data_IF_720515770592
#
_entry.id   IF_720515770592
#
_cell.length_a   1.000
_cell.length_b   1.000
_cell.length_c   1.000
_cell.angle_alpha   90.00
_cell.angle_beta   90.00
_cell.angle_gamma   90.00
#
_symmetry.space_group_name_H-M   'P 1'
#
loop_
_entity.id
_entity.type
_entity.pdbx_description
1 polymer ?
#
# COMPACT_ATOMS: atom_id res chain seq x y z
N UNK A 1 0.52 21.23 16.49
CA UNK A 1 -0.48 20.76 16.49
C UNK A 1 -0.26 19.43 16.48
N UNK A 2 -0.85 18.26 16.52
CA UNK A 2 -0.48 16.55 16.60
C UNK A 2 -0.81 16.29 15.52
N UNK A 3 -0.23 15.19 15.09
CA UNK A 3 -0.40 14.00 13.74
C UNK A 3 -2.07 13.97 13.86
N UNK A 4 -2.52 14.33 12.96
CA UNK A 4 -3.88 13.94 12.42
C UNK A 4 -4.17 12.95 11.63
N UNK A 5 -5.27 12.12 11.07
CA UNK A 5 -5.58 11.07 10.23
C UNK A 5 -5.47 11.79 8.67
N UNK A 6 -5.57 13.20 8.63
CA UNK A 6 -4.83 13.22 6.81
C UNK A 6 -4.07 13.03 6.87
N UNK A 7 -2.94 13.22 8.03
CA UNK A 7 -1.01 13.74 7.43
C UNK A 7 -0.99 12.30 7.05
N UNK A 8 -1.49 10.75 7.87
CA UNK A 8 -1.36 9.58 7.56
C UNK A 8 -2.04 9.49 6.27
N UNK A 9 -1.10 8.91 5.32
CA UNK A 9 -1.70 8.54 4.11
C UNK A 9 -0.75 7.23 3.28
N UNK A 10 -1.79 6.58 2.85
CA UNK A 10 -1.31 5.18 2.37
C UNK A 10 -0.80 5.27 0.96
N UNK A 11 0.88 5.01 0.28
CA UNK A 11 0.90 5.22 -0.79
C UNK A 11 1.47 3.97 -1.60
N UNK A 12 1.27 3.61 -2.68
CA UNK A 12 2.04 2.63 -3.72
C UNK A 12 3.29 2.43 -3.65
N UNK A 13 3.77 0.90 -4.27
CA UNK A 13 4.85 1.49 -3.83
C UNK A 13 5.89 1.45 -5.52
N UNK A 14 6.69 1.00 -5.85
CA UNK A 14 7.34 1.57 -7.40
C UNK A 14 8.92 0.65 -7.24
N UNK A 15 8.84 0.10 -8.09
CA UNK A 15 9.80 -1.18 -8.37
C UNK A 15 11.30 -0.27 -9.52
N UNK A 16 10.32 1.13 -9.95
CA UNK A 16 11.62 1.40 -10.63
C UNK A 16 12.22 2.73 -9.77
N UNK A 17 13.38 3.25 -10.24
CA UNK A 17 13.83 4.60 -9.70
C UNK A 17 15.39 3.96 -9.20
N UNK A 18 15.80 4.90 -8.30
CA UNK A 18 17.05 4.57 -7.57
C UNK A 18 16.65 5.45 -5.86
N UNK A 19 15.62 6.01 -5.71
CA UNK A 19 14.91 6.36 -4.20
C UNK A 19 14.08 6.54 -3.97
N UNK A 20 13.37 6.20 -2.84
CA UNK A 20 11.88 6.24 -2.60
C UNK A 20 11.30 7.54 -2.36
N UNK A 21 9.75 7.93 -2.71
CA UNK A 21 9.14 9.34 -2.65
C UNK A 21 9.54 10.69 -3.90
N UNK A 22 10.22 10.01 -5.16
CA UNK A 22 10.22 10.83 -6.27
C UNK A 22 9.58 10.17 -7.10
N UNK A 23 8.73 9.24 -7.71
CA UNK A 23 8.61 8.35 -8.79
C UNK A 23 6.90 8.52 -7.99
N UNK A 24 5.97 8.36 -9.81
CA UNK A 24 4.76 7.90 -9.43
C UNK A 24 4.86 6.34 -9.98
N UNK A 25 3.29 5.75 -9.32
CA UNK A 25 3.25 4.81 -9.64
C UNK A 25 1.44 4.30 -9.76
N UNK A 26 1.30 2.88 -10.21
CA UNK A 26 -0.10 2.75 -10.08
C UNK A 26 -0.10 0.94 -9.37
N UNK A 27 -1.74 1.45 -8.85
CA UNK A 27 -1.87 0.01 -8.40
C UNK A 27 -1.41 -1.65 -8.19
N UNK A 28 -1.56 -2.09 -10.00
CA UNK A 28 -1.02 -3.17 -10.05
C UNK A 28 0.57 -3.28 -10.82
N UNK A 29 1.29 -2.10 -10.82
CA UNK A 29 2.56 -2.09 -10.25
C UNK A 29 3.01 -1.62 -8.68
N UNK A 30 2.57 -1.95 -7.98
CA UNK A 30 2.86 -1.93 -6.41
C UNK A 30 3.47 -3.34 -6.09
N UNK A 31 4.58 -3.79 -6.12
CA UNK A 31 5.30 -4.95 -6.11
C UNK A 31 6.28 -4.45 -4.75
N UNK A 32 6.70 -3.60 -4.63
CA UNK A 32 7.73 -2.93 -3.50
C UNK A 32 9.22 -2.40 -4.12
N UNK A 33 9.61 -2.37 -3.28
CA UNK A 33 11.11 -2.02 -3.54
C UNK A 33 11.55 -0.24 -2.83
N UNK A 34 10.23 0.69 -3.50
CA UNK A 34 10.93 1.93 -3.22
C UNK A 34 9.23 2.52 -2.83
N UNK A 35 8.70 3.49 -1.65
CA UNK A 35 8.02 4.18 -1.95
C UNK A 35 7.59 5.15 -3.26
N UNK A 36 6.15 5.33 -3.71
CA UNK A 36 6.16 6.39 -4.56
C UNK A 36 5.53 7.67 -3.83
N UNK A 37 5.22 8.25 -4.77
CA UNK A 37 4.70 9.62 -4.85
C UNK A 37 2.64 9.75 -4.75
N UNK A 38 2.44 8.67 -5.07
CA UNK A 38 1.27 8.00 -5.39
C UNK A 38 0.25 7.67 -4.17
N UNK A 39 -0.90 7.98 -3.64
CA UNK A 39 -1.13 7.93 -2.73
C UNK A 39 -2.44 6.23 -3.35
N UNK A 40 -2.79 5.22 -2.54
CA UNK A 40 -3.61 4.29 -3.07
C UNK A 40 -5.07 4.77 -3.41
N UNK A 41 -5.28 4.59 -4.59
CA UNK A 41 -7.18 5.21 -5.00
C UNK A 41 -8.02 4.35 -4.17
N UNK A 42 -8.89 4.66 -4.04
CA UNK A 42 -10.19 4.44 -3.22
C UNK A 42 -10.95 3.83 -4.04
N UNK A 43 -11.10 3.95 -5.42
CA UNK A 43 -11.82 3.17 -6.53
C UNK A 43 -11.89 1.71 -6.59
N UNK A 44 -12.81 1.05 -7.13
CA UNK A 44 -13.03 -0.37 -6.81
C UNK A 44 -11.84 -0.66 -8.11
N UNK A 45 -11.43 -1.68 -7.84
CA UNK A 45 -10.72 -2.38 -8.90
C UNK A 45 -8.89 -1.66 -9.33
N UNK A 46 -9.20 -0.36 -8.66
CA UNK A 46 -7.78 0.48 -9.12
C UNK A 46 -6.41 -0.06 -8.36
N UNK A 47 -6.52 -0.68 -7.23
CA UNK A 47 -5.56 -1.53 -6.90
C UNK A 47 -5.06 -2.53 -6.99
N UNK A 48 -6.36 -3.47 -6.93
CA UNK A 48 -6.30 -4.80 -7.49
C UNK A 48 -6.67 -4.98 -9.32
N UNK A 49 -5.75 -5.95 -9.49
CA UNK A 49 -6.55 -6.14 -11.11
C UNK A 49 -8.03 -6.88 -10.62
N UNK A 50 -8.54 -6.79 -11.47
CA UNK A 50 -9.90 -7.74 -11.68
C UNK A 50 -9.55 -9.54 -11.66
N UNK A 51 -9.90 -9.76 -10.94
CA UNK A 51 -9.40 -12.37 -11.00
C UNK A 51 -10.50 -12.52 -12.35
N UNK A 52 -10.05 -13.04 -13.11
CA UNK A 52 -10.84 -13.64 -14.45
C UNK A 52 -11.57 -15.15 -13.91
N UNK A 53 -12.28 -15.65 -14.43
CA UNK A 53 -12.35 -17.15 -14.41
C UNK A 53 -11.43 -18.35 -14.66
N UNK A 54 -10.18 -17.31 -15.45
CA UNK A 54 -8.96 -18.59 -15.77
C UNK A 54 -8.05 -18.67 -14.51
N UNK A 55 -8.25 -17.06 -14.21
CA UNK A 55 -6.74 -16.74 -12.98
C UNK A 55 -7.60 -17.92 -11.56
N UNK A 56 -8.66 -17.92 -11.55
CA UNK A 56 -9.65 -18.62 -10.43
C UNK A 56 -9.53 -19.62 -10.74
N UNK A 57 -9.76 -20.99 -11.50
CA UNK A 57 -9.19 -21.85 -12.50
C UNK A 57 -7.63 -22.32 -11.84
N UNK A 58 -6.98 -21.36 -12.09
CA UNK A 58 -6.00 -21.21 -12.03
C UNK A 58 -4.83 -21.24 -10.30
N UNK A 59 -6.38 -20.99 -9.58
CA UNK A 59 -5.64 -19.99 -7.88
C UNK A 59 -4.83 -19.48 -7.84
N UNK A 60 -4.61 -18.40 -8.95
CA UNK A 60 -3.67 -17.41 -9.24
C UNK A 60 -3.73 -16.33 -8.15
N UNK A 61 -2.70 -16.12 -7.41
CA UNK A 61 -2.60 -15.33 -6.09
C UNK A 61 -2.10 -13.88 -6.65
N UNK A 62 -2.23 -12.98 -6.01
CA UNK A 62 -2.04 -11.34 -6.33
C UNK A 62 -1.28 -10.76 -5.23
N UNK A 63 -0.24 -10.16 -4.94
CA UNK A 63 0.13 -9.44 -3.97
C UNK A 63 0.57 -7.96 -4.45
N UNK A 64 0.23 -7.38 -3.11
CA UNK A 64 0.34 -5.56 -3.26
C UNK A 64 1.21 -5.24 -2.21
N UNK A 65 2.30 -4.26 -2.50
CA UNK A 65 2.86 -3.41 -1.14
C UNK A 65 2.61 -2.39 -1.59
N UNK A 66 2.28 -1.57 0.27
CA UNK A 66 2.01 0.03 0.40
C UNK A 66 2.60 0.08 1.52
N UNK A 67 2.77 1.64 1.22
CA UNK A 67 3.69 2.32 2.87
C UNK A 67 2.69 3.04 3.43
N UNK A 68 3.25 3.49 4.50
CA UNK A 68 2.40 4.50 5.58
C UNK A 68 3.31 5.70 5.48
N UNK A 69 3.21 6.46 4.98
CA UNK A 69 3.90 8.02 5.06
C UNK A 69 2.94 8.43 5.83
N UNK A 70 3.80 9.73 6.89
CA UNK A 70 3.47 10.38 7.35
C UNK A 70 3.80 12.07 7.00
N UNK A 71 3.02 12.65 6.41
CA UNK A 71 2.76 14.27 5.60
C UNK A 71 3.10 14.56 6.48
N UNK A 72 3.16 14.86 7.63
CA UNK A 72 3.36 16.10 8.93
C UNK A 72 4.48 16.42 8.40
N UNK A 73 4.60 17.54 8.43
CA UNK A 73 5.05 19.00 7.91
C UNK A 73 7.16 18.41 8.54
N UNK A 74 6.41 18.34 10.67
CA UNK A 74 7.82 18.63 11.07
C UNK A 74 7.73 17.40 12.42
N UNK A 75 6.73 16.95 12.41
CA UNK A 75 6.72 15.70 13.61
C UNK A 75 6.94 14.57 13.21
N UNK A 76 7.81 13.67 13.22
CA UNK A 76 7.78 12.21 13.33
C UNK A 76 6.72 11.40 13.98
N UNK A 77 6.43 10.37 12.94
CA UNK A 77 5.82 9.24 13.41
C UNK A 77 6.54 8.64 14.50
N UNK A 78 6.02 8.12 15.83
CA UNK A 78 6.78 7.07 16.50
C UNK A 78 5.71 5.83 16.38
N UNK A 79 6.07 4.88 16.99
CA UNK A 79 4.61 3.95 17.44
C UNK A 79 4.30 3.52 16.10
N UNK A 80 4.30 3.70 15.03
CA UNK A 80 3.54 3.27 14.05
C UNK A 80 2.49 2.02 13.75
N UNK A 81 1.56 1.69 13.94
CA UNK A 81 1.03 0.50 14.28
C UNK A 81 -0.61 0.34 12.94
N UNK A 82 -0.13 -0.86 12.04
CA UNK A 82 -1.01 -0.84 11.39
C UNK A 82 -2.21 -2.33 11.40
N UNK A 83 -3.67 -1.70 12.13
CA UNK A 83 -4.83 -2.65 11.87
C UNK A 83 -5.13 -3.28 10.99
N UNK A 84 -5.29 -4.55 10.56
CA UNK A 84 -6.16 -5.29 9.92
C UNK A 84 -7.79 -5.38 10.55
N UNK A 85 -8.61 -4.93 9.98
CA UNK A 85 -9.94 -5.37 10.21
C UNK A 85 -10.21 -6.27 9.69
N UNK A 86 -10.83 -7.18 10.49
CA UNK A 86 -10.99 -9.31 9.83
C UNK A 86 -10.24 -9.96 10.57
N UNK A 87 -9.23 -9.30 10.90
CA UNK A 87 -7.86 -10.63 11.48
C UNK A 87 -7.29 -10.71 10.15
N UNK A 88 -5.75 -11.40 10.49
CA UNK A 88 -4.82 -12.05 9.49
C UNK A 88 -6.01 -13.28 8.41
N UNK A 89 -6.29 -13.00 7.17
CA UNK A 89 -6.77 -14.00 6.49
C UNK A 89 -5.54 -15.32 6.51
N UNK A 90 -4.55 -15.11 6.60
CA UNK A 90 -3.48 -16.22 6.96
C UNK A 90 -3.18 -17.20 8.10
N UNK A 91 -3.92 -16.45 8.68
CA UNK A 91 -4.04 -17.47 10.02
C UNK A 91 -2.67 -17.51 11.02
N UNK A 92 -1.65 -16.66 10.63
CA UNK A 92 -0.52 -16.23 11.70
C UNK A 92 -0.72 -16.46 12.68
N UNK A 93 0.11 -16.55 13.68
CA UNK A 93 0.67 -16.37 14.88
C UNK A 93 1.02 -14.83 15.54
N UNK A 94 0.01 -14.02 16.33
CA UNK A 94 0.55 -12.87 16.31
C UNK A 94 1.91 -13.06 17.13
#
# INVERSE_FOLDING_TARGET
MPITATDIKIRLSVTTGSAGNTSTSSGPASLGKYISTTDVPTGNNQWFSTISGVDNAGSVVTYRCFFVYNAHATLTLTSAVVWLSGGDPAGGPW
#
